data_IF_547868614743
#
_entry.id   IF_547868614743
#
_cell.length_a   1.000
_cell.length_b   1.000
_cell.length_c   1.000
_cell.angle_alpha   90.00
_cell.angle_beta   90.00
_cell.angle_gamma   90.00
#
_symmetry.space_group_name_H-M   'P 1'
#
loop_
_entity.id
_entity.type
_entity.pdbx_description
1 polymer ?
#
# COMPACT_ATOMS: atom_id res chain seq x y z
N UNK A 1 25.73 -18.72 -50.48
CA UNK A 1 24.50 -19.35 -49.50
C UNK A 1 24.51 -18.92 -48.48
N UNK A 2 24.89 -18.03 -47.47
CA UNK A 2 25.47 -18.16 -46.03
C UNK A 2 24.47 -16.89 -45.41
N UNK A 3 24.00 -15.60 -46.11
CA UNK A 3 23.50 -14.32 -45.43
C UNK A 3 22.08 -14.69 -45.04
N UNK A 4 21.43 -15.84 -45.99
CA UNK A 4 19.78 -15.74 -45.41
C UNK A 4 19.65 -16.41 -44.12
N UNK A 5 20.33 -17.48 -43.63
CA UNK A 5 20.23 -18.18 -42.30
C UNK A 5 20.27 -16.74 -41.01
N UNK A 6 21.11 -16.23 -41.32
CA UNK A 6 21.64 -15.07 -40.31
C UNK A 6 20.46 -14.11 -39.58
N UNK A 7 19.48 -13.46 -40.69
CA UNK A 7 18.48 -12.65 -41.07
C UNK A 7 17.28 -13.46 -40.34
N UNK A 8 16.85 -15.02 -40.29
CA UNK A 8 16.04 -15.82 -39.82
C UNK A 8 16.42 -15.76 -38.09
N UNK A 9 17.70 -16.01 -37.44
CA UNK A 9 17.66 -15.76 -36.16
C UNK A 9 17.43 -14.86 -35.49
N UNK A 10 17.64 -13.53 -35.72
CA UNK A 10 17.32 -12.11 -35.37
C UNK A 10 15.93 -11.68 -35.25
N UNK A 11 15.20 -12.23 -36.16
CA UNK A 11 13.97 -12.41 -35.95
C UNK A 11 12.82 -12.99 -35.21
N UNK A 12 13.91 -14.11 -35.04
CA UNK A 12 12.71 -15.10 -33.60
C UNK A 12 13.51 -14.31 -32.27
N UNK A 13 14.67 -13.90 -31.69
CA UNK A 13 15.03 -13.56 -30.86
C UNK A 13 13.95 -12.48 -30.71
N UNK A 14 13.85 -10.94 -31.23
CA UNK A 14 12.66 -10.01 -31.23
C UNK A 14 11.29 -10.58 -30.79
N UNK A 15 10.88 -11.69 -31.60
CA UNK A 15 9.55 -11.72 -30.72
C UNK A 15 9.83 -12.60 -29.94
N UNK A 16 10.78 -13.45 -28.85
CA UNK A 16 10.18 -14.06 -27.85
C UNK A 16 10.83 -13.06 -26.70
N UNK A 17 11.35 -12.13 -26.95
CA UNK A 17 11.90 -10.94 -26.10
C UNK A 17 10.24 -9.82 -25.71
N UNK A 18 9.70 -10.03 -26.82
CA UNK A 18 8.43 -9.06 -26.37
C UNK A 18 7.33 -9.48 -26.11
N UNK A 19 7.39 -11.29 -26.04
CA UNK A 19 5.75 -12.08 -25.48
C UNK A 19 6.17 -11.81 -24.43
N UNK A 20 7.09 -11.86 -23.89
CA UNK A 20 7.70 -12.45 -22.52
C UNK A 20 7.35 -11.03 -21.69
N UNK A 21 7.66 -9.56 -22.39
CA UNK A 21 7.40 -9.06 -21.68
C UNK A 21 5.44 -8.11 -21.54
N UNK A 22 5.42 -8.68 -22.73
CA UNK A 22 3.46 -8.14 -22.50
C UNK A 22 2.60 -10.06 -21.57
N UNK A 23 3.59 -10.87 -21.49
CA UNK A 23 2.97 -11.78 -20.57
C UNK A 23 3.13 -10.99 -19.18
N UNK A 24 4.66 -10.54 -19.13
CA UNK A 24 4.76 -10.36 -17.63
C UNK A 24 3.85 -8.99 -17.43
N UNK A 25 3.74 -7.96 -18.00
CA UNK A 25 2.51 -6.90 -17.84
C UNK A 25 1.07 -7.56 -17.83
N UNK A 26 0.88 -8.60 -18.32
CA UNK A 26 -0.47 -9.04 -18.40
C UNK A 26 -0.97 -9.60 -16.65
N UNK A 27 0.01 -10.69 -16.58
CA UNK A 27 -0.56 -11.15 -15.17
C UNK A 27 -0.30 -10.52 -14.14
N UNK A 28 0.91 -9.11 -14.07
CA UNK A 28 0.80 -7.59 -13.10
C UNK A 28 -0.73 -7.37 -12.75
N UNK A 29 -1.69 -6.70 -13.94
CA UNK A 29 -2.47 -6.62 -14.37
C UNK A 29 -3.39 -7.42 -14.03
N UNK A 30 -3.43 -8.71 -14.36
CA UNK A 30 -4.55 -9.61 -13.65
C UNK A 30 -4.33 -9.86 -11.68
N UNK A 31 -3.34 -10.15 -11.14
CA UNK A 31 -3.27 -9.76 -9.88
C UNK A 31 -3.31 -8.50 -9.51
N UNK A 32 -3.45 -7.35 -9.86
CA UNK A 32 -4.01 -6.04 -9.08
C UNK A 32 -5.77 -6.17 -9.31
N UNK A 33 -6.31 -6.75 -10.32
CA UNK A 33 -7.51 -6.87 -10.59
C UNK A 33 -8.34 -7.92 -9.17
N UNK A 34 -7.81 -8.82 -9.71
CA UNK A 34 -7.71 -9.71 -8.21
C UNK A 34 -7.72 -9.59 -7.10
N UNK A 35 -6.57 -8.15 -6.19
CA UNK A 35 -6.60 -7.40 -4.89
C UNK A 35 -8.21 -6.42 -5.12
N UNK A 36 -8.30 -5.68 -5.97
CA UNK A 36 -9.48 -5.02 -5.96
C UNK A 36 -10.68 -6.02 -5.71
N UNK A 37 -10.76 -6.90 -6.52
CA UNK A 37 -12.00 -7.70 -6.54
C UNK A 37 -12.29 -8.87 -4.47
N UNK A 38 -11.19 -8.28 -4.33
CA UNK A 38 -11.21 -8.79 -2.78
C UNK A 38 -11.37 -7.70 -1.57
N UNK A 39 -11.18 -6.48 -2.21
CA UNK A 39 -11.69 -5.41 -1.54
C UNK A 39 -13.23 -5.52 -1.68
N UNK A 40 -13.54 -5.53 -2.74
CA UNK A 40 -15.03 -5.54 -2.91
C UNK A 40 -15.74 -6.24 -2.47
N UNK A 41 -15.18 -7.26 -2.17
CA UNK A 41 -16.03 -8.21 -1.26
C UNK A 41 -15.98 -8.25 0.58
N UNK A 42 -15.15 -7.09 1.07
CA UNK A 42 -14.57 -6.52 1.91
C UNK A 42 -13.68 -7.61 2.94
N UNK A 43 -12.66 -8.53 1.80
CA UNK A 43 -11.87 -9.34 1.89
C UNK A 43 -10.66 -8.80 2.13
N UNK A 44 -10.46 -7.95 2.90
CA UNK A 44 -9.39 -7.15 3.59
C UNK A 44 -7.71 -7.60 3.71
N UNK A 45 -8.09 -8.59 4.79
CA UNK A 45 -6.55 -9.63 5.26
C UNK A 45 -5.95 -10.09 3.60
N UNK A 46 -6.92 -10.65 3.06
CA UNK A 46 -6.64 -11.35 1.71
C UNK A 46 -6.09 -10.46 0.88
N UNK A 47 -6.77 -9.15 0.78
CA UNK A 47 -6.16 -8.18 -0.45
C UNK A 47 -4.84 -7.75 0.30
N UNK A 48 -4.51 -7.22 1.21
CA UNK A 48 -3.28 -6.37 1.72
C UNK A 48 -2.12 -7.93 1.86
N UNK A 49 -2.87 -9.66 2.12
CA UNK A 49 -1.69 -10.58 1.55
C UNK A 49 -1.15 -10.87 0.26
N UNK A 50 -2.14 -10.63 -0.71
CA UNK A 50 -2.09 -10.71 -2.14
C UNK A 50 -1.21 -9.26 -2.43
N UNK A 51 -1.52 -8.35 -2.16
CA UNK A 51 -0.75 -6.78 -2.58
C UNK A 51 0.71 -6.64 -2.05
N UNK A 52 1.80 -7.53 -0.60
CA UNK A 52 2.56 -7.86 -0.51
C UNK A 52 3.38 -8.54 -1.24
N UNK A 53 2.86 -9.54 -2.13
CA UNK A 53 3.50 -10.99 -3.24
C UNK A 53 3.63 -10.09 -4.19
N UNK A 54 2.79 -8.99 -4.84
CA UNK A 54 3.60 -8.30 -6.18
C UNK A 54 4.87 -7.43 -6.16
N UNK A 55 5.09 -6.99 -5.37
CA UNK A 55 6.31 -6.78 -4.68
C UNK A 55 6.69 -5.00 -5.88
N UNK A 56 5.40 -4.77 -5.29
CA UNK A 56 5.07 -3.03 -6.12
C UNK A 56 4.50 -1.84 -4.59
N UNK A 57 5.67 -1.24 -4.59
CA UNK A 57 5.38 -0.03 -3.26
C UNK A 57 4.58 0.60 -3.67
N UNK A 58 4.30 1.19 -4.29
CA UNK A 58 3.28 2.35 -4.75
C UNK A 58 2.14 1.89 -4.65
N UNK A 59 1.26 0.66 -5.25
CA UNK A 59 -0.15 -0.44 -5.00
C UNK A 59 -0.06 -0.83 -3.84
N UNK A 60 0.96 -1.38 -2.71
CA UNK A 60 1.00 -1.66 -1.67
C UNK A 60 0.69 -0.16 -0.78
N UNK A 61 1.11 0.59 -1.09
CA UNK A 61 0.68 2.05 -0.23
C UNK A 61 -0.46 2.54 -0.37
N UNK A 62 -1.16 2.72 -1.94
CA UNK A 62 -2.23 2.79 -1.88
C UNK A 62 -3.40 1.44 -1.72
N UNK A 63 -3.24 0.48 -1.71
CA UNK A 63 -4.15 -0.76 -0.97
C UNK A 63 -4.04 -0.29 0.47
N UNK A 64 -3.39 0.00 1.06
CA UNK A 64 -2.66 0.07 2.76
C UNK A 64 -3.64 1.46 3.12
N UNK A 65 -3.51 2.87 2.14
CA UNK A 65 -4.11 4.16 2.57
C UNK A 65 -5.50 3.85 2.58
N UNK A 66 -6.30 2.53 1.40
CA UNK A 66 -7.67 2.51 1.52
C UNK A 66 -7.94 2.11 2.78
N UNK A 67 -6.99 0.77 3.45
CA UNK A 67 -7.50 0.20 4.20
C UNK A 67 -7.49 0.93 5.42
N UNK A 68 -6.63 1.97 5.75
CA UNK A 68 -6.81 2.60 6.91
C UNK A 68 -7.96 3.57 7.20
N UNK A 69 -8.43 4.21 5.66
CA UNK A 69 -9.57 5.15 5.34
C UNK A 69 -11.10 4.11 5.64
N UNK A 70 -10.98 2.95 5.43
CA UNK A 70 -12.19 2.35 6.17
C UNK A 70 -12.72 2.38 7.17
N UNK A 71 -14.07 2.53 7.27
CA UNK A 71 -14.10 2.39 8.45
C UNK A 71 -14.49 0.78 9.01
N UNK A 72 -14.14 1.03 10.62
CA UNK A 72 -14.09 -0.35 11.68
C UNK A 72 -13.24 -1.46 11.04
N UNK A 73 -12.02 -0.70 10.31
CA UNK A 73 -10.56 -1.35 10.62
C UNK A 73 -9.94 -1.57 11.81
N UNK A 74 -9.14 -2.70 11.11
CA UNK A 74 -8.70 -3.37 12.84
C UNK A 74 -7.38 -2.38 13.04
N UNK A 75 -6.34 -1.56 11.91
CA UNK A 75 -5.63 -1.13 12.14
C UNK A 75 -5.30 -0.43 13.68
N UNK A 76 -3.94 -0.46 14.11
CA UNK A 76 -3.67 0.06 15.90
C UNK A 76 -3.17 1.93 15.29
N UNK A 77 -2.45 1.96 16.54
CA UNK A 77 -1.72 3.13 16.46
C UNK A 77 -0.65 3.46 15.44
N UNK A 78 0.34 2.51 15.47
CA UNK A 78 1.32 2.18 14.86
C UNK A 78 1.43 2.14 13.77
N UNK A 79 0.34 1.22 12.97
CA UNK A 79 -0.31 1.32 11.75
C UNK A 79 -0.34 2.46 11.22
N UNK A 80 -1.20 3.23 11.73
CA UNK A 80 -1.66 5.41 11.21
C UNK A 80 -0.18 5.70 11.37
N UNK A 81 0.89 5.66 12.54
CA UNK A 81 1.75 6.16 12.21
C UNK A 81 2.62 5.94 11.74
N UNK A 82 3.19 4.60 10.99
CA UNK A 82 4.43 4.40 10.26
C UNK A 82 3.74 4.64 9.16
N UNK A 83 2.15 4.50 8.61
CA UNK A 83 1.82 4.63 6.93
C UNK A 83 2.27 6.86 7.08
N UNK A 84 1.34 7.47 7.95
CA UNK A 84 1.72 8.78 7.87
C UNK A 84 3.04 9.62 7.69
N UNK A 85 4.33 8.68 8.48
CA UNK A 85 5.55 9.30 8.40
C UNK A 85 6.03 8.73 7.18
N UNK A 86 5.63 7.69 6.26
CA UNK A 86 6.32 7.09 5.23
C UNK A 86 6.28 7.70 4.29
N UNK A 87 4.91 7.57 3.69
CA UNK A 87 4.08 8.17 2.75
C UNK A 87 3.30 9.78 2.89
N UNK A 88 4.56 10.98 3.06
CA UNK A 88 4.12 12.27 3.53
C UNK A 88 3.11 12.85 2.18
N UNK A 89 3.16 11.99 0.68
CA UNK A 89 2.52 12.39 -0.22
C UNK A 89 1.29 12.34 -0.31
N UNK A 90 0.60 11.21 0.37
CA UNK A 90 -0.72 10.84 0.49
C UNK A 90 -1.29 11.59 0.20
N UNK A 91 -3.24 11.57 0.14
CA UNK A 91 -3.68 12.57 0.74
C UNK A 91 -4.69 12.27 2.01
N UNK A 92 -5.19 13.55 2.37
CA UNK A 92 -6.23 13.10 3.42
C UNK A 92 -5.44 12.89 4.86
N UNK A 93 -4.23 13.56 5.07
CA UNK A 93 -3.21 13.39 6.23
C UNK A 93 -4.06 13.79 7.55
N UNK A 94 -4.63 14.84 7.33
CA UNK A 94 -5.45 15.16 8.58
C UNK A 94 -6.39 14.04 9.36
N UNK A 95 -7.38 13.62 8.44
CA UNK A 95 -8.18 12.39 8.43
C UNK A 95 -7.75 11.36 9.40
N UNK A 96 -6.41 11.34 8.26
CA UNK A 96 -5.51 9.72 9.00
C UNK A 96 -4.90 10.33 10.56
N UNK A 97 -4.37 11.09 10.51
CA UNK A 97 -4.28 12.06 12.00
C UNK A 97 -5.30 12.06 13.14
N UNK A 98 -6.34 12.38 12.67
CA UNK A 98 -7.74 12.25 13.33
C UNK A 98 -8.20 10.61 13.70
N UNK A 99 -7.98 9.91 12.74
CA UNK A 99 -8.16 8.05 12.90
C UNK A 99 -7.26 7.94 13.68
N UNK A 100 -5.78 8.17 13.93
CA UNK A 100 -4.58 7.61 14.64
C UNK A 100 -5.06 8.22 15.95
N UNK A 101 -5.15 9.26 16.18
CA UNK A 101 -5.48 10.03 17.64
C UNK A 101 -6.88 9.16 18.27
N UNK A 102 -7.59 8.60 17.84
CA UNK A 102 -8.92 7.83 18.32
C UNK A 102 -8.45 5.98 18.63
N UNK A 103 -7.19 5.84 18.12
CA UNK A 103 -6.67 4.73 18.42
C UNK A 103 -5.36 4.47 19.72
N UNK A 104 -5.19 5.76 20.18
CA UNK A 104 -4.54 5.87 21.12
C UNK A 104 -5.11 5.27 22.66
N UNK A 105 -4.89 4.10 23.18
CA UNK A 105 -5.06 3.39 24.17
C UNK A 105 -3.65 3.28 25.32
N UNK A 106 -4.01 4.37 26.50
CA UNK A 106 -2.93 4.69 27.32
C UNK A 106 -2.54 3.56 28.50
N UNK A 107 -3.49 2.66 27.65
CA UNK A 107 -2.98 0.71 28.63
C UNK A 107 -1.64 0.44 28.18
N UNK A 108 -1.62 0.28 26.53
CA UNK A 108 -1.43 -0.09 25.48
C UNK A 108 -0.13 0.30 24.95
N UNK A 109 -0.28 2.01 24.91
CA UNK A 109 0.68 2.96 24.25
C UNK A 109 2.01 3.70 25.24
N UNK A 110 2.78 3.74 25.86
CA UNK A 110 3.44 4.73 26.84
C UNK A 110 3.30 5.84 26.85
N UNK A 111 2.91 6.64 27.82
CA UNK A 111 2.97 8.17 27.68
C UNK A 111 3.90 8.54 27.00
N UNK A 112 5.13 8.54 26.80
CA UNK A 112 6.77 9.20 26.52
C UNK A 112 6.33 8.79 24.66
N UNK A 113 5.57 7.48 24.24
CA UNK A 113 5.63 7.78 22.90
C UNK A 113 4.33 8.54 22.69
N UNK A 114 2.99 8.61 23.35
CA UNK A 114 2.40 9.65 23.14
C UNK A 114 2.53 11.13 23.09
N UNK A 115 3.68 11.47 24.33
CA UNK A 115 3.79 12.74 23.87
C UNK A 115 5.25 13.26 23.16
N UNK A 116 5.90 12.43 22.19
CA UNK A 116 6.65 12.20 21.61
C UNK A 116 6.05 12.13 19.89
N UNK A 117 4.74 12.12 20.23
CA UNK A 117 4.12 11.73 18.93
C UNK A 117 3.42 13.08 18.76
N UNK A 118 2.70 13.76 19.74
CA UNK A 118 2.58 14.90 19.66
C UNK A 118 3.64 16.36 19.97
N UNK A 119 4.59 15.98 20.24
CA UNK A 119 5.44 16.94 20.00
C UNK A 119 5.88 17.38 18.78
N UNK A 120 5.57 16.38 17.81
CA UNK A 120 6.10 16.16 16.11
C UNK A 120 4.93 16.59 15.76
N UNK A 121 3.44 16.54 16.15
CA UNK A 121 2.62 16.83 15.36
C UNK A 121 1.05 17.02 16.14
N UNK A 122 0.84 18.37 15.66
CA UNK A 122 -0.35 18.69 16.89
C UNK A 122 -1.51 18.35 16.61
N UNK A 123 -2.48 18.13 17.48
CA UNK A 123 -3.63 17.34 17.69
C UNK A 123 -4.06 17.94 17.11
N UNK A 124 -5.53 16.92 16.18
CA UNK A 124 -6.05 18.07 14.89
C UNK A 124 -7.79 17.39 15.93
N UNK A 125 -7.79 16.04 16.49
CA UNK A 125 -9.25 15.88 17.22
C UNK A 125 -9.23 16.67 18.86
N UNK A 126 -10.62 16.52 19.72
CA UNK A 126 -10.78 16.84 20.13
C UNK A 126 -10.39 16.07 21.73
N UNK A 127 -10.50 14.91 20.99
CA UNK A 127 -9.63 13.57 21.88
C UNK A 127 -8.08 13.60 21.82
N UNK A 128 -7.41 14.02 20.98
CA UNK A 128 -5.96 14.29 20.83
C UNK A 128 -5.70 14.95 21.83
N UNK A 129 -6.45 16.36 22.22
CA UNK A 129 -6.30 17.59 22.74
C UNK A 129 -6.05 17.60 24.24
N UNK A 130 -6.96 16.23 24.79
CA UNK A 130 -7.09 15.86 26.44
C UNK A 130 -6.30 14.70 26.42
N UNK A 131 -5.46 14.23 26.37
CA UNK A 131 -4.21 13.15 26.33
C UNK A 131 -2.98 13.70 25.95
#
# INVERSE_FOLDING_TARGET
>A
MTIILVGILLFNTTYVLSDNKNNFSKNKVEQTRSIFKQIEKGNWSLALRKTKKINNKILSDLIYWLYLNKKKNNADFYDYQNFITQNTNFPNKPYLQYLLEHKINTELISSKKIINHFEKNKPVSSFGKLR
#
